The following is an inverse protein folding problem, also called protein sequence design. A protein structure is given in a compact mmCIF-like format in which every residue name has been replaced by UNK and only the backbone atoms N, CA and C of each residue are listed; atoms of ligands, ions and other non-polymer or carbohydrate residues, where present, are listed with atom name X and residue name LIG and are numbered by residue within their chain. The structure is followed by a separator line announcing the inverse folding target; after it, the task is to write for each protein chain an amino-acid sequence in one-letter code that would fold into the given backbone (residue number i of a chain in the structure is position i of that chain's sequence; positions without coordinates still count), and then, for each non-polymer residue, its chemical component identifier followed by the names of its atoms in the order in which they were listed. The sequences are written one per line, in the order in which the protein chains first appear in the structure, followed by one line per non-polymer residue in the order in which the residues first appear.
data_IF_820626479739
#
_entry.id   IF_820626479739
#
_cell.length_a   1.000
_cell.length_b   1.000
_cell.length_c   1.000
_cell.angle_alpha   90.00
_cell.angle_beta   90.00
_cell.angle_gamma   90.00
#
_symmetry.space_group_name_H-M   'P 1'
#
loop_
_entity.id
_entity.type
_entity.pdbx_description
1 polymer ?
#
# COMPACT_ATOMS: atom_id res chain seq x y z
N UNK A 1 35.06 -11.38 -34.13
CA UNK A 1 34.02 -11.90 -33.44
C UNK A 1 32.82 -11.20 -33.60
N UNK A 2 32.44 -11.73 -34.98
CA UNK A 2 31.05 -10.44 -35.09
C UNK A 2 30.15 -11.18 -34.79
N UNK A 3 29.45 -10.68 -33.81
CA UNK A 3 27.87 -11.47 -33.95
C UNK A 3 26.81 -10.42 -34.38
N UNK A 4 26.70 -11.59 -35.86
CA UNK A 4 25.22 -11.31 -36.74
C UNK A 4 24.13 -11.73 -35.56
N UNK A 5 23.62 -10.95 -35.24
CA UNK A 5 22.17 -11.02 -34.28
C UNK A 5 21.29 -11.61 -35.51
N UNK A 6 20.65 -12.26 -35.94
CA UNK A 6 19.70 -12.60 -36.75
C UNK A 6 18.24 -11.96 -36.87
N UNK A 7 18.28 -11.47 -38.19
CA UNK A 7 17.44 -9.93 -38.31
C UNK A 7 15.84 -10.39 -37.64
N UNK A 8 15.40 -12.05 -37.29
CA UNK A 8 14.66 -12.19 -36.60
C UNK A 8 14.55 -11.85 -35.19
N UNK A 9 15.45 -11.82 -34.44
CA UNK A 9 15.58 -11.36 -33.39
C UNK A 9 14.98 -10.10 -33.22
N UNK A 10 15.68 -9.61 -34.21
CA UNK A 10 15.47 -7.51 -34.00
C UNK A 10 13.62 -7.54 -34.11
N UNK A 11 13.45 -8.37 -34.71
CA UNK A 11 11.76 -7.85 -35.14
C UNK A 11 10.92 -8.97 -33.58
N UNK A 12 11.50 -10.29 -33.18
CA UNK A 12 10.74 -10.49 -31.80
C UNK A 12 10.72 -9.67 -30.66
N UNK A 13 12.14 -8.51 -31.08
CA UNK A 13 12.42 -7.47 -29.43
C UNK A 13 11.50 -6.58 -30.13
N UNK A 14 11.50 -6.29 -31.04
CA UNK A 14 10.42 -5.14 -31.59
C UNK A 14 9.01 -5.26 -31.09
N UNK A 15 8.39 -6.50 -31.77
CA UNK A 15 7.41 -6.35 -31.10
C UNK A 15 7.14 -6.84 -29.67
N UNK A 16 8.32 -7.21 -28.94
CA UNK A 16 8.09 -7.49 -27.75
C UNK A 16 7.84 -6.48 -26.95
N UNK A 17 8.82 -5.31 -27.72
CA UNK A 17 8.82 -3.82 -27.19
C UNK A 17 7.25 -2.92 -27.56
N UNK A 18 6.94 -3.09 -28.40
CA UNK A 18 5.73 -2.45 -28.70
C UNK A 18 4.43 -3.13 -27.77
N UNK A 19 4.51 -4.27 -27.53
CA UNK A 19 3.88 -5.13 -26.95
C UNK A 19 3.50 -4.52 -25.56
N UNK A 20 4.66 -4.50 -24.60
CA UNK A 20 4.75 -4.14 -23.42
C UNK A 20 4.70 -2.45 -23.30
N UNK A 21 5.52 -1.86 -24.00
CA UNK A 21 4.74 -0.39 -23.97
C UNK A 21 3.53 -0.14 -24.43
N UNK A 22 2.52 -0.89 -24.94
CA UNK A 22 1.29 -0.80 -25.52
C UNK A 22 0.33 -1.20 -24.16
N UNK A 23 1.03 -2.07 -23.35
CA UNK A 23 0.41 -2.70 -21.95
C UNK A 23 0.34 -1.11 -21.22
N UNK A 24 1.46 -0.91 -20.73
CA UNK A 24 1.86 0.29 -20.53
C UNK A 24 1.14 1.32 -20.60
N UNK A 25 1.38 1.49 -21.66
CA UNK A 25 0.15 3.09 -22.15
C UNK A 25 -1.59 2.75 -21.90
N UNK A 26 -2.13 1.90 -22.13
CA UNK A 26 -3.88 1.10 -21.90
C UNK A 26 -3.68 1.35 -20.41
N UNK A 27 -2.34 0.65 -19.20
CA UNK A 27 -2.69 1.29 -17.92
C UNK A 27 -2.62 2.79 -18.12
N UNK A 28 -2.26 3.38 -18.39
CA UNK A 28 -2.51 5.10 -17.86
C UNK A 28 -3.82 5.62 -18.56
N UNK A 29 -4.34 4.75 -19.50
CA UNK A 29 -5.13 5.89 -20.18
C UNK A 29 -6.61 5.08 -18.93
N UNK A 30 -6.68 4.05 -18.59
CA UNK A 30 -7.82 3.33 -17.81
C UNK A 30 -7.28 4.45 -16.60
N UNK A 31 -6.48 4.91 -15.92
CA UNK A 31 -6.52 5.56 -15.04
C UNK A 31 -6.72 6.95 -15.28
N UNK A 32 -6.49 8.01 -16.39
CA UNK A 32 -7.30 9.18 -16.49
C UNK A 32 -8.89 9.07 -16.67
N UNK A 33 -9.24 8.01 -17.15
CA UNK A 33 -10.74 7.47 -17.19
C UNK A 33 -11.34 7.88 -16.11
N UNK A 34 -11.00 7.37 -15.35
CA UNK A 34 -11.54 6.81 -13.33
C UNK A 34 -11.52 8.11 -12.71
N UNK A 35 -10.06 8.85 -12.89
CA UNK A 35 -10.37 10.70 -12.25
C UNK A 35 -10.96 10.79 -12.94
N UNK A 36 -11.46 10.98 -14.62
CA UNK A 36 -12.94 11.82 -14.55
C UNK A 36 -14.17 11.60 -14.35
N UNK A 37 -14.11 10.19 -14.70
CA UNK A 37 -15.45 9.38 -14.05
C UNK A 37 -15.76 9.94 -12.77
N UNK A 38 -14.98 10.12 -11.48
CA UNK A 38 -15.15 10.12 -9.95
C UNK A 38 -15.37 11.92 -9.90
N UNK A 39 -14.29 13.09 -11.06
CA UNK A 39 -14.84 14.29 -10.93
C UNK A 39 -16.17 14.34 -11.49
N UNK A 40 -16.85 13.46 -12.11
CA UNK A 40 -18.26 13.66 -13.45
C UNK A 40 -19.49 13.19 -11.95
N UNK A 41 -18.83 12.07 -11.59
CA UNK A 41 -20.23 11.67 -10.46
C UNK A 41 -20.02 12.81 -9.26
N UNK A 42 -19.31 13.55 -8.55
CA UNK A 42 -19.22 14.59 -7.31
C UNK A 42 -20.19 15.90 -8.31
N UNK A 43 -20.09 16.09 -9.62
CA UNK A 43 -21.02 17.12 -10.38
C UNK A 43 -21.88 16.88 -10.77
N UNK A 44 -22.75 15.75 -10.51
CA UNK A 44 -24.15 15.97 -10.80
C UNK A 44 -25.30 15.55 -9.79
N UNK A 45 -25.82 16.72 -9.32
CA UNK A 45 -26.53 16.37 -8.38
C UNK A 45 -27.81 15.50 -8.08
N UNK A 46 -28.14 14.80 -9.35
CA UNK A 46 -29.38 14.26 -9.32
C UNK A 46 -29.23 12.84 -9.13
N UNK A 47 -28.25 12.23 -9.37
CA UNK A 47 -27.80 11.15 -9.11
C UNK A 47 -26.74 10.60 -8.02
N UNK A 48 -27.34 11.20 -6.80
CA UNK A 48 -26.38 11.05 -5.34
C UNK A 48 -26.17 9.64 -5.07
N UNK A 49 -24.70 9.56 -5.23
CA UNK A 49 -24.51 7.94 -4.76
C UNK A 49 -25.44 8.06 -3.34
N UNK A 50 -25.89 6.84 -3.10
CA UNK A 50 -26.78 6.43 -1.52
C UNK A 50 -25.95 6.85 -0.35
N UNK A 51 -24.56 6.05 -1.03
CA UNK A 51 -23.55 6.63 -0.05
C UNK A 51 -21.91 6.58 -0.44
N UNK A 52 -21.70 8.21 -0.04
CA UNK A 52 -19.97 8.42 -0.43
C UNK A 52 -19.06 8.03 0.77
N UNK A 53 -18.53 6.86 0.62
CA UNK A 53 -17.26 5.88 1.06
C UNK A 53 -15.65 7.03 0.84
N UNK A 54 -15.17 6.92 1.50
CA UNK A 54 -13.92 7.53 1.50
C UNK A 54 -12.67 6.29 1.73
N UNK A 55 -12.27 6.38 0.76
CA UNK A 55 -11.05 4.73 0.97
C UNK A 55 -9.51 6.15 1.14
N UNK A 56 -8.59 5.09 1.31
CA UNK A 56 -6.99 5.76 1.20
C UNK A 56 -6.44 5.70 -0.24
N UNK A 57 -5.21 6.50 -0.03
CA UNK A 57 -4.99 6.57 -1.65
C UNK A 57 -4.04 5.62 -1.93
N UNK A 58 -3.45 4.95 -1.03
CA UNK A 58 -2.48 3.94 -0.59
C UNK A 58 -3.08 2.72 -0.02
N UNK A 59 -2.97 1.69 -0.52
CA UNK A 59 -3.10 0.15 -0.40
C UNK A 59 -2.20 -0.37 0.91
N UNK A 60 -3.15 -0.92 2.03
CA UNK A 60 -2.28 -1.31 2.79
C UNK A 60 -2.78 -2.87 3.54
N UNK A 61 -1.77 -3.49 4.03
CA UNK A 61 -2.22 -4.85 4.90
C UNK A 61 -1.95 -4.43 6.01
N UNK A 62 -3.14 -4.86 6.77
CA UNK A 62 -3.25 -5.15 8.29
C UNK A 62 -2.46 -6.63 9.13
N UNK A 63 -1.88 -6.75 9.46
CA UNK A 63 -1.62 -7.84 10.76
C UNK A 63 -1.33 -7.56 11.88
N UNK A 64 -2.00 -8.89 12.83
CA UNK A 64 -1.90 -8.34 13.95
C UNK A 64 -0.69 -9.23 14.35
N UNK A 65 0.35 -8.86 15.52
CA UNK A 65 1.28 -8.92 15.94
C UNK A 65 1.58 -9.42 17.42
N UNK A 66 1.33 -10.45 17.91
CA UNK A 66 1.44 -10.98 19.33
C UNK A 66 2.89 -10.42 19.70
N UNK A 67 2.66 -10.39 21.20
CA UNK A 67 3.93 -10.15 21.91
C UNK A 67 4.86 -11.64 22.26
N UNK A 68 5.74 -11.74 22.04
CA UNK A 68 6.50 -12.94 22.62
C UNK A 68 7.25 -12.53 22.98
N UNK A 69 7.54 -12.63 24.57
CA UNK A 69 8.78 -12.56 25.59
C UNK A 69 8.42 -13.74 26.40
N UNK A 70 9.65 -13.96 26.99
CA UNK A 70 9.35 -14.82 28.80
C UNK A 70 8.76 -14.64 29.66
N UNK A 71 9.52 -13.48 29.87
CA UNK A 71 9.68 -12.44 30.94
C UNK A 71 8.32 -11.65 31.20
N UNK A 72 8.12 -10.71 30.25
CA UNK A 72 6.63 -9.99 30.44
C UNK A 72 5.49 -10.62 29.69
N UNK A 73 4.27 -9.56 30.61
CA UNK A 73 3.17 -9.89 29.62
C UNK A 73 2.70 -8.57 29.01
N UNK A 74 2.06 -8.14 28.19
CA UNK A 74 1.55 -7.03 27.56
C UNK A 74 0.00 -6.86 27.58
N UNK A 75 -0.46 -5.34 27.90
CA UNK A 75 -1.64 -4.83 27.52
C UNK A 75 -2.52 -3.97 26.42
N UNK A 76 -2.73 -4.09 25.37
CA UNK A 76 -3.11 -5.73 25.13
C UNK A 76 -2.12 -6.25 24.47
N UNK A 77 -2.49 -8.29 24.46
CA UNK A 77 -0.75 -8.63 24.51
C UNK A 77 -1.07 -9.30 22.87
N UNK A 78 -0.97 -7.83 22.05
CA UNK A 78 -0.70 -8.00 20.26
C UNK A 78 -0.63 -6.24 20.14
N UNK A 79 -0.11 -5.89 18.68
CA UNK A 79 -0.44 -4.81 18.51
C UNK A 79 -1.22 -4.98 16.71
N UNK A 80 -1.72 -4.60 16.10
CA UNK A 80 -1.32 -4.31 14.55
C UNK A 80 -0.84 -3.49 13.88
N UNK A 81 -0.23 -4.29 12.98
CA UNK A 81 0.79 -3.59 11.73
C UNK A 81 0.19 -3.07 10.45
N UNK A 82 0.22 -1.68 10.09
CA UNK A 82 -0.53 -1.27 8.80
C UNK A 82 0.95 -1.49 8.02
N UNK A 83 0.79 -2.08 7.21
CA UNK A 83 1.96 -1.62 6.16
C UNK A 83 1.46 -1.69 4.25
N UNK A 84 2.56 -1.07 3.95
CA UNK A 84 1.89 -0.47 2.24
C UNK A 84 2.20 -1.72 0.99
N UNK A 85 1.59 -1.35 0.37
CA UNK A 85 1.40 -2.23 -0.54
C UNK A 85 2.31 -1.81 -1.36
N UNK A 86 3.02 -2.51 -1.75
CA UNK A 86 4.10 -2.16 -3.49
C UNK A 86 2.81 -1.70 -4.85
N UNK A 87 3.27 -1.11 -5.80
CA UNK A 87 2.67 -0.83 -6.76
C UNK A 87 2.43 -2.54 -7.69
N UNK A 88 1.66 -2.84 -7.55
CA UNK A 88 1.50 -4.19 -8.21
C UNK A 88 1.08 -5.77 -7.46
N UNK A 89 1.53 -5.17 -6.34
CA UNK A 89 1.60 -6.10 -5.08
C UNK A 89 0.08 -6.87 -4.46
N UNK A 90 -0.86 -6.18 -5.46
CA UNK A 90 -2.46 -6.68 -4.68
C UNK A 90 -2.54 -7.78 -3.71
N UNK A 91 -3.29 -7.49 -2.96
CA UNK A 91 -3.45 -8.20 -2.19
C UNK A 91 -4.79 -9.52 -2.94
N UNK A 92 -4.33 -10.94 -2.68
CA UNK A 92 -5.24 -12.02 -3.39
C UNK A 92 -6.49 -12.10 -3.37
N UNK A 93 -6.78 -11.86 -1.85
CA UNK A 93 -8.00 -12.06 -1.28
C UNK A 93 -8.98 -10.55 -1.83
N UNK A 94 -8.63 -9.52 -2.85
CA UNK A 94 -9.24 -8.21 -2.88
C UNK A 94 -9.41 -8.38 -4.42
N UNK A 95 -10.96 -8.11 -4.82
CA UNK A 95 -11.32 -7.47 -6.23
C UNK A 95 -10.01 -6.72 -6.90
N UNK A 96 -9.99 -6.62 -8.26
CA UNK A 96 -9.20 -5.99 -9.34
C UNK A 96 -9.27 -4.12 -8.53
N UNK A 97 -10.45 -4.02 -8.56
CA UNK A 97 -11.01 -2.59 -8.09
C UNK A 97 -10.54 -2.78 -6.63
N UNK A 98 -10.73 -3.33 -5.22
CA UNK A 98 -9.81 -3.03 -4.36
C UNK A 98 -8.84 -2.81 -4.03
N UNK A 99 -7.79 -3.42 -5.07
CA UNK A 99 -6.31 -3.71 -5.14
C UNK A 99 -5.84 -2.52 -5.81
N UNK A 100 -6.85 -1.70 -6.37
CA UNK A 100 -6.27 -0.56 -7.39
C UNK A 100 -6.12 0.72 -6.30
N UNK A 101 -4.78 1.08 -6.15
CA UNK A 101 -4.51 2.48 -5.35
C UNK A 101 -4.02 3.50 -6.40
N UNK A 102 -4.87 4.87 -5.55
CA UNK A 102 -5.00 5.77 -6.18
C UNK A 102 -3.48 6.53 -6.41
N UNK A 103 -2.62 6.42 -5.43
CA UNK A 103 -1.61 6.96 -5.38
C UNK A 103 -0.42 6.46 -6.31
N UNK A 104 -0.40 6.41 -7.64
CA UNK A 104 0.21 5.99 -8.95
C UNK A 104 0.10 6.59 -9.60
N UNK A 105 0.04 7.99 -9.60
CA UNK A 105 0.45 9.30 -10.60
C UNK A 105 2.17 9.33 -10.72
N UNK A 106 3.19 9.89 -11.43
CA UNK A 106 3.98 9.86 -11.74
C UNK A 106 4.87 10.51 -10.74
N UNK A 107 5.60 10.62 -9.66
CA UNK A 107 6.24 11.97 -9.04
C UNK A 107 5.17 11.72 -7.28
N UNK A 108 4.53 10.84 -7.28
CA UNK A 108 3.85 10.44 -6.28
C UNK A 108 3.92 9.17 -5.55
N UNK A 109 4.52 8.64 -4.21
CA UNK A 109 4.73 7.46 -3.73
C UNK A 109 3.88 7.14 -2.42
N UNK A 110 3.78 5.85 -2.13
CA UNK A 110 3.19 5.34 -0.77
C UNK A 110 3.98 5.33 -0.07
N UNK A 111 4.27 6.00 0.82
CA UNK A 111 5.45 6.30 2.15
C UNK A 111 4.77 5.56 3.67
N UNK A 112 5.84 4.66 3.91
CA UNK A 112 5.29 3.95 4.97
C UNK A 112 5.34 4.65 6.71
N UNK A 113 4.42 4.96 7.43
CA UNK A 113 4.35 5.97 8.50
C UNK A 113 4.44 5.05 9.08
N UNK A 114 5.51 5.07 10.23
CA UNK A 114 6.14 4.58 11.59
C UNK A 114 5.74 5.46 13.13
N UNK A 115 4.79 5.15 14.05
CA UNK A 115 4.64 5.73 15.31
C UNK A 115 5.21 5.01 16.18
N UNK A 116 5.87 5.89 17.33
CA UNK A 116 6.06 5.16 18.59
C UNK A 116 4.75 5.46 19.47
N UNK A 117 4.21 3.95 19.33
CA UNK A 117 3.29 3.39 20.22
C UNK A 117 3.43 3.19 21.37
N UNK A 118 2.64 3.48 22.83
CA UNK A 118 2.57 3.01 24.27
C UNK A 118 1.71 2.04 24.57
N UNK A 119 2.27 0.88 25.06
CA UNK A 119 1.75 -0.14 25.59
C UNK A 119 1.83 -0.48 27.00
N UNK A 120 1.07 -1.36 28.03
CA UNK A 120 1.44 -1.71 28.86
C UNK A 120 2.26 -3.20 28.73
N UNK A 121 2.77 -3.29 30.00
CA UNK A 121 3.35 -4.61 30.18
C UNK A 121 3.92 -4.62 31.78
N UNK A 122 3.98 -6.09 32.19
CA UNK A 122 4.12 -6.73 33.69
C UNK A 122 5.44 -7.53 33.68
N UNK A 123 5.72 -8.21 34.96
CA UNK A 123 6.96 -9.12 34.71
C UNK A 123 5.54 -10.33 35.01
N UNK A 124 5.72 -11.89 34.91
CA UNK A 124 4.92 -12.02 34.91
C UNK A 124 4.92 -13.04 36.01
N UNK A 125 6.39 -12.97 36.75
CA UNK A 125 6.47 -13.04 37.95
C UNK A 125 5.40 -13.00 39.00
N UNK A 126 5.13 -13.51 40.13
CA UNK A 126 4.10 -13.40 41.40
C UNK A 126 4.35 -12.04 42.07
N UNK A 127 5.94 -11.53 41.58
CA UNK A 127 6.35 -10.48 42.63
C UNK A 127 6.46 -9.08 42.10
N UNK A 128 5.82 -9.36 40.69
CA UNK A 128 5.62 -7.57 40.45
C UNK A 128 4.09 -7.12 40.58
N UNK A 129 3.96 -5.80 41.03
CA UNK A 129 3.07 -5.18 41.59
C UNK A 129 2.12 -3.96 40.04
N UNK A 130 2.71 -3.89 39.09
CA UNK A 130 2.32 -3.31 38.50
C UNK A 130 2.99 -3.19 36.75
N UNK A 131 1.91 -2.45 36.18
CA UNK A 131 1.70 -2.47 34.77
C UNK A 131 2.78 -1.13 34.74
N UNK A 132 3.49 -1.22 34.07
CA UNK A 132 4.74 0.01 33.37
C UNK A 132 4.49 0.32 31.76
N UNK A 133 4.60 1.28 31.50
CA UNK A 133 4.86 1.68 30.01
C UNK A 133 6.03 1.43 29.31
N UNK A 134 5.52 0.44 28.05
CA UNK A 134 6.65 0.26 27.55
C UNK A 134 6.00 0.63 25.92
N UNK A 135 6.94 1.10 25.30
CA UNK A 135 7.32 1.83 23.99
C UNK A 135 7.71 1.05 22.97
N UNK A 136 6.95 0.78 21.91
CA UNK A 136 7.67 -0.03 20.42
C UNK A 136 6.96 0.89 19.33
N UNK A 137 7.94 1.41 17.61
CA UNK A 137 8.00 1.59 16.97
C UNK A 137 7.42 0.69 16.00
N UNK A 138 5.64 1.22 15.55
CA UNK A 138 4.96 0.49 15.18
C UNK A 138 4.56 1.05 13.87
N UNK A 139 4.57 0.21 12.60
CA UNK A 139 3.99 0.56 10.99
C UNK A 139 2.54 1.52 11.20
N UNK A 140 2.27 2.14 11.09
CA UNK A 140 0.46 2.70 11.44
C UNK A 140 -0.11 2.56 10.21
N UNK A 141 0.12 2.95 9.47
CA UNK A 141 -0.69 3.75 8.23
C UNK A 141 0.58 4.12 6.80
N UNK A 142 0.25 4.09 5.74
CA UNK A 142 0.81 4.73 4.34
C UNK A 142 0.15 6.10 4.09
N UNK A 143 1.09 6.94 3.56
CA UNK A 143 0.47 8.71 3.12
C UNK A 143 0.98 8.20 1.63
N UNK A 144 0.27 9.26 0.73
CA UNK A 144 0.62 9.18 -0.26
C UNK A 144 1.56 10.77 -0.71
N UNK A 145 2.64 10.46 -0.78
CA UNK A 145 3.75 11.62 -0.51
C UNK A 145 4.51 11.57 -2.04
N UNK A 146 5.24 13.23 -2.25
CA UNK A 146 5.97 13.82 -3.45
C UNK A 146 7.18 13.62 -2.94
N UNK A 147 8.45 13.18 -3.43
CA UNK A 147 9.97 13.63 -3.19
C UNK A 147 10.38 14.98 -2.73
N UNK A 148 10.87 15.99 -2.03
CA UNK A 148 11.80 16.75 -2.01
C UNK A 148 13.05 16.92 -2.21
N UNK A 149 13.38 17.71 -3.46
CA UNK A 149 15.37 17.60 -3.43
C UNK A 149 15.71 18.19 -1.96
N UNK A 150 16.84 17.74 -1.30
CA UNK A 150 17.53 18.65 -0.43
C UNK A 150 18.80 18.87 -0.77
#
# INVERSE_FOLDING_TARGET
MDIHLDSWDQIVTAILVLLLAGRSLQSQIDDIDMIQHYGRVMSHPNELPTKIVYKSLCNTIEKKVEFEDEEYEFEPPHYIETTCTKTGSGRRDLTQEENRQMCNIPGFDCIQQNKKVTFLRRLKSHSSNGWEPFSQTVPTHCECMWPKLE
#
